data_IF_742287614799
#
_entry.id   IF_742287614799
#
_cell.length_a   1.000
_cell.length_b   1.000
_cell.length_c   1.000
_cell.angle_alpha   90.00
_cell.angle_beta   90.00
_cell.angle_gamma   90.00
#
_symmetry.space_group_name_H-M   'P 1'
#
loop_
_entity.id
_entity.type
_entity.pdbx_description
1 polymer ?
#
# COMPACT_ATOMS: atom_id res chain seq x y z
N UNK A 1 4.41 -1.65 -15.77
CA UNK A 1 4.62 -0.32 -15.57
C UNK A 1 4.96 -0.09 -13.79
N UNK A 2 5.06 0.67 -12.74
CA UNK A 2 5.54 0.48 -11.95
C UNK A 2 5.37 1.73 -11.04
N UNK A 3 4.74 1.61 -9.67
CA UNK A 3 4.49 2.73 -9.32
C UNK A 3 5.25 2.93 -7.92
N UNK A 4 6.02 4.24 -8.12
CA UNK A 4 7.69 4.13 -6.97
C UNK A 4 7.09 4.35 -6.46
N UNK A 5 6.17 5.24 -5.45
CA UNK A 5 5.85 6.05 -4.16
C UNK A 5 4.79 5.83 -4.15
N UNK A 6 3.86 4.96 -3.40
CA UNK A 6 2.31 5.23 -2.91
C UNK A 6 1.85 4.90 -1.43
N UNK A 7 1.61 4.63 -1.11
CA UNK A 7 0.55 5.49 0.27
C UNK A 7 -0.97 5.42 0.32
N UNK A 8 -1.28 5.04 1.81
CA UNK A 8 -3.28 5.06 1.80
C UNK A 8 -2.60 5.96 3.50
N UNK A 9 -3.66 7.22 3.05
CA UNK A 9 -3.85 7.82 4.25
C UNK A 9 -5.18 6.70 5.29
N UNK A 10 -4.34 7.64 6.73
CA UNK A 10 -4.86 7.01 7.99
C UNK A 10 -6.49 7.25 8.04
N UNK A 11 -7.05 6.51 8.17
CA UNK A 11 -9.04 6.82 8.01
C UNK A 11 -9.01 4.93 8.27
N UNK A 12 -10.64 4.99 9.17
CA UNK A 12 -11.49 3.73 9.42
C UNK A 12 -11.37 3.06 8.00
N UNK A 13 -11.43 3.65 6.96
CA UNK A 13 -11.55 2.94 5.51
C UNK A 13 -10.03 2.55 5.41
N UNK A 14 -8.65 2.52 6.46
CA UNK A 14 -7.69 2.03 5.78
C UNK A 14 -7.46 1.23 5.03
N UNK A 15 -7.65 -0.17 5.66
CA UNK A 15 -7.75 -1.54 5.02
C UNK A 15 -8.36 -1.99 3.94
N UNK A 16 -8.91 -1.10 3.55
CA UNK A 16 -10.44 -1.28 2.58
C UNK A 16 -9.47 -0.51 1.21
N UNK A 17 -8.71 0.43 1.55
CA UNK A 17 -8.52 1.62 0.64
C UNK A 17 -7.32 0.32 0.16
N UNK A 18 -6.33 -0.08 1.12
CA UNK A 18 -5.38 -0.75 0.86
C UNK A 18 -5.68 -1.49 -0.39
N UNK A 19 -6.78 -2.71 -0.13
CA UNK A 19 -6.95 -3.51 -0.94
C UNK A 19 -7.85 -3.30 -2.60
N UNK A 20 -8.42 -2.10 -2.26
CA UNK A 20 -8.59 -1.26 -3.45
C UNK A 20 -7.51 -0.99 -4.04
N UNK A 21 -6.51 -0.23 -3.59
CA UNK A 21 -5.45 -0.12 -4.63
C UNK A 21 -4.44 -1.37 -5.48
N UNK A 22 -4.44 -2.19 -4.41
CA UNK A 22 -3.81 -3.67 -5.14
C UNK A 22 -4.13 -4.23 -6.08
N UNK A 23 -5.90 -4.31 -5.99
CA UNK A 23 -6.93 -4.70 -7.23
C UNK A 23 -6.67 -3.98 -8.43
N UNK A 24 -6.88 -2.53 -7.75
CA UNK A 24 -6.87 -1.51 -9.16
C UNK A 24 -5.74 -1.38 -9.84
N UNK A 25 -4.32 -1.82 -8.95
CA UNK A 25 -3.06 -1.85 -9.98
C UNK A 25 -3.22 -2.76 -10.68
N UNK A 26 -3.75 -3.92 -10.37
CA UNK A 26 -3.80 -5.12 -11.11
C UNK A 26 -4.67 -4.89 -12.53
N UNK A 27 -5.92 -4.43 -12.19
CA UNK A 27 -6.42 -4.03 -13.71
C UNK A 27 -5.74 -3.48 -13.98
N UNK A 28 -5.13 -2.31 -13.78
CA UNK A 28 -4.44 -1.44 -14.63
C UNK A 28 -3.28 -2.30 -14.99
N UNK A 29 -2.69 -3.34 -15.07
CA UNK A 29 -1.41 -4.25 -15.63
C UNK A 29 0.00 -3.01 -14.82
N UNK A 30 -0.39 -3.36 -13.80
CA UNK A 30 0.90 -2.75 -12.98
C UNK A 30 1.63 -3.52 -12.29
N UNK A 31 2.91 -3.63 -12.19
CA UNK A 31 3.54 -5.06 -12.64
C UNK A 31 4.10 -5.04 -11.13
N UNK A 32 3.95 -3.63 -10.30
CA UNK A 32 4.96 -3.32 -8.75
C UNK A 32 4.38 -2.21 -8.36
N UNK A 33 4.55 -2.03 -7.15
CA UNK A 33 4.27 -1.02 -6.03
C UNK A 33 5.27 -0.97 -5.26
N UNK A 34 5.86 0.56 -4.86
CA UNK A 34 6.75 0.36 -3.69
C UNK A 34 6.23 1.13 -2.50
N UNK A 35 5.98 0.92 -1.52
CA UNK A 35 5.44 1.41 -0.20
C UNK A 35 6.02 2.47 0.39
N UNK A 36 5.43 3.53 0.50
CA UNK A 36 6.29 4.86 1.27
C UNK A 36 5.47 4.54 2.70
N UNK A 37 5.94 3.81 3.72
CA UNK A 37 6.15 3.74 4.49
C UNK A 37 6.45 4.66 5.57
N UNK A 38 5.91 5.79 6.13
CA UNK A 38 6.44 7.02 6.62
C UNK A 38 5.00 7.72 6.71
N UNK A 39 5.17 8.10 8.31
CA UNK A 39 3.98 9.23 8.49
C UNK A 39 4.67 10.94 8.52
N UNK A 40 3.68 11.44 7.69
CA UNK A 40 3.81 12.83 7.14
C UNK A 40 3.11 14.12 7.17
N UNK A 41 3.84 14.64 8.53
CA UNK A 41 2.72 16.00 9.04
C UNK A 41 2.97 17.34 8.15
N UNK A 42 1.85 17.49 7.27
CA UNK A 42 2.19 18.81 6.40
C UNK A 42 1.76 20.45 7.42
N UNK A 43 2.35 20.96 7.25
CA UNK A 43 2.02 22.35 7.76
C UNK A 43 0.39 22.57 6.95
N UNK A 44 -0.54 23.17 7.74
CA UNK A 44 -2.22 23.55 7.57
C UNK A 44 -2.92 22.20 6.84
N UNK A 45 -2.35 20.61 7.15
CA UNK A 45 -3.14 19.89 6.72
C UNK A 45 -3.91 19.45 8.11
N UNK A 46 -5.13 19.35 7.77
CA UNK A 46 -6.30 19.08 9.16
C UNK A 46 -6.61 16.66 8.46
N UNK A 47 -5.82 16.78 7.33
CA UNK A 47 -5.29 15.60 7.54
C UNK A 47 -4.81 14.54 7.81
N UNK A 48 -4.34 13.55 8.86
CA UNK A 48 -3.13 12.58 9.05
C UNK A 48 -2.66 11.71 7.95
N UNK A 49 -1.53 12.49 7.80
CA UNK A 49 -0.78 11.64 6.74
C UNK A 49 0.27 10.31 6.90
N UNK A 50 -0.59 9.44 8.09
CA UNK A 50 0.27 8.40 8.25
C UNK A 50 -0.08 6.98 7.28
N UNK A 51 0.79 6.83 6.31
CA UNK A 51 0.89 6.37 5.57
C UNK A 51 1.93 4.79 5.78
N UNK A 52 1.99 4.74 7.38
CA UNK A 52 2.73 3.40 8.20
C UNK A 52 2.03 2.71 7.79
N UNK A 53 2.18 0.88 7.59
CA UNK A 53 1.29 -0.19 7.38
C UNK A 53 1.05 -0.98 8.62
N UNK A 54 1.57 0.04 9.93
CA UNK A 54 1.99 -0.77 11.08
C UNK A 54 0.63 -0.14 12.35
N UNK A 55 0.20 0.94 11.62
CA UNK A 55 -0.57 1.62 12.43
C UNK A 55 -2.11 1.43 12.19
N UNK A 56 -2.40 0.48 11.64
CA UNK A 56 -3.50 -0.47 11.31
C UNK A 56 -3.20 -1.84 11.48
N UNK A 57 -3.88 -3.00 12.80
CA UNK A 57 -4.06 -4.21 12.54
C UNK A 57 -4.57 -4.71 10.79
N UNK A 58 -5.32 -4.43 10.73
CA UNK A 58 -6.23 -4.67 9.58
C UNK A 58 -5.74 -3.88 8.33
N UNK A 59 -5.19 -2.70 8.40
CA UNK A 59 -4.32 -2.82 6.82
C UNK A 59 -3.05 -3.20 6.54
N UNK A 60 -1.98 -3.39 7.81
CA UNK A 60 -1.29 -4.53 7.75
C UNK A 60 -1.45 -6.19 7.17
N UNK A 61 -2.45 -6.48 7.63
CA UNK A 61 -3.12 -8.01 7.40
C UNK A 61 -3.58 -8.02 5.91
N UNK A 62 -4.36 -7.06 5.53
CA UNK A 62 -4.47 -6.62 4.06
C UNK A 62 -3.18 -6.72 3.38
N UNK A 63 -2.50 -5.54 3.54
CA UNK A 63 -1.28 -5.03 2.61
C UNK A 63 -0.39 -6.54 2.26
N UNK A 64 -0.21 -7.43 3.42
CA UNK A 64 0.29 -8.90 3.39
C UNK A 64 0.00 -9.96 2.56
N UNK A 65 -1.63 -9.90 2.38
CA UNK A 65 -2.37 -10.66 2.08
C UNK A 65 -2.39 -10.22 0.23
N UNK A 66 -2.14 -9.46 0.02
CA UNK A 66 -2.12 -8.16 -1.33
C UNK A 66 -0.76 -8.17 -2.25
N UNK A 67 -0.28 -7.92 -1.21
CA UNK A 67 1.52 -7.95 -1.92
C UNK A 67 1.96 -9.34 -1.85
N UNK A 68 1.54 -10.11 -1.92
CA UNK A 68 1.69 -11.82 -2.13
C UNK A 68 1.16 -12.27 -3.26
N UNK A 69 0.52 -11.42 -3.62
CA UNK A 69 -0.43 -12.35 -4.87
C UNK A 69 0.45 -12.43 -6.01
N UNK A 70 0.18 -13.35 -6.74
CA UNK A 70 0.84 -13.66 -8.19
C UNK A 70 0.13 -12.47 -9.41
N UNK A 71 1.49 -11.60 -9.24
CA UNK A 71 1.58 -10.70 -10.33
C UNK A 71 2.07 -9.73 -9.71
N UNK A 72 2.12 -9.43 -8.51
CA UNK A 72 2.81 -8.38 -7.82
C UNK A 72 4.24 -8.52 -7.25
N UNK A 73 5.08 -8.08 -7.55
CA UNK A 73 6.94 -8.20 -7.57
C UNK A 73 7.62 -9.58 -8.20
N UNK A 74 9.11 -10.02 -7.86
CA UNK A 74 9.71 -10.56 -8.46
C UNK A 74 9.59 -11.47 -7.40
N UNK A 75 9.50 -12.73 -7.59
CA UNK A 75 10.26 -13.86 -6.57
C UNK A 75 11.09 -13.96 -6.61
N UNK A 76 11.80 -13.45 -5.17
CA UNK A 76 13.09 -14.15 -5.15
C UNK A 76 13.37 -15.49 -4.99
N UNK A 77 13.49 -16.04 -6.22
CA UNK A 77 13.75 -17.44 -6.67
C UNK A 77 15.54 -17.71 -5.76
N UNK A 78 15.03 -18.47 -4.34
CA UNK A 78 16.65 -19.14 -3.84
C UNK A 78 17.11 -19.49 -5.27
N UNK A 79 18.60 -19.05 -5.76
CA UNK A 79 19.35 -19.95 -6.56
C UNK A 79 20.03 -21.17 -6.20
#
# INVERSE_FOLDING_TARGET
>A
MLITETGVAESDRKEQQVRDLFQGAAKAGVIGLVWYDQRKDWPGSTQMMDWRIDTSVGARAAFRVESARYGFGHPFGSG
#
